data_IF_108914842589
#
_entry.id   IF_108914842589
#
_cell.length_a   1.000
_cell.length_b   1.000
_cell.length_c   1.000
_cell.angle_alpha   90.00
_cell.angle_beta   90.00
_cell.angle_gamma   90.00
#
_symmetry.space_group_name_H-M   'P 1'
#
loop_
_entity.id
_entity.type
_entity.pdbx_description
1 polymer ?
#
# COMPACT_ATOMS: atom_id res chain seq x y z
N UNK A 1 -32.69 -11.53 -0.21
CA UNK A 1 -33.92 -11.29 0.79
C UNK A 1 -33.11 -12.74 1.78
N UNK A 2 -32.82 -12.27 3.37
CA UNK A 2 -31.88 -13.59 3.95
C UNK A 2 -33.06 -13.25 5.72
N UNK A 3 -33.61 -12.46 5.33
CA UNK A 3 -34.62 -11.85 6.74
C UNK A 3 -36.05 -13.02 6.89
N UNK A 4 -36.00 -13.75 8.09
CA UNK A 4 -36.73 -14.27 8.25
C UNK A 4 -38.25 -14.08 9.08
N UNK A 5 -37.97 -13.34 10.28
CA UNK A 5 -38.63 -13.29 11.11
C UNK A 5 -37.85 -11.55 12.36
N UNK A 6 -38.79 -11.02 13.01
CA UNK A 6 -38.27 -10.08 14.03
C UNK A 6 -39.36 -10.64 15.16
N UNK A 7 -38.75 -10.03 16.66
CA UNK A 7 -39.74 -10.25 17.26
C UNK A 7 -39.35 -9.17 18.32
N UNK A 8 -39.68 -8.15 18.80
CA UNK A 8 -40.14 -7.35 19.97
C UNK A 8 -39.88 -7.69 21.04
N UNK A 9 -38.81 -7.36 22.00
CA UNK A 9 -38.75 -7.88 23.23
C UNK A 9 -38.80 -7.20 24.08
N UNK A 10 -38.85 -5.39 24.08
CA UNK A 10 -39.35 -4.57 25.07
C UNK A 10 -39.55 -3.19 24.15
N UNK A 11 -40.27 -2.26 24.55
CA UNK A 11 -40.48 -0.86 23.80
C UNK A 11 -39.74 -0.36 22.87
N UNK A 12 -38.00 -0.43 23.17
CA UNK A 12 -36.84 -0.04 22.36
C UNK A 12 -35.83 -1.61 21.98
N UNK A 13 -36.42 -2.66 22.23
CA UNK A 13 -35.37 -3.73 21.56
C UNK A 13 -36.13 -4.76 21.14
N UNK A 14 -35.40 -5.31 19.49
CA UNK A 14 -36.04 -5.65 18.56
C UNK A 14 -35.20 -6.71 18.10
N UNK A 15 -35.38 -8.17 18.09
CA UNK A 15 -34.35 -9.10 17.77
C UNK A 15 -35.18 -9.60 16.36
N UNK A 16 -33.95 -9.80 15.90
CA UNK A 16 -34.37 -10.03 13.94
C UNK A 16 -33.75 -11.55 13.89
N UNK A 17 -34.12 -12.27 13.16
CA UNK A 17 -33.95 -13.93 12.76
C UNK A 17 -33.21 -13.71 11.26
N UNK A 18 -32.44 -14.21 10.99
CA UNK A 18 -32.11 -14.20 9.80
C UNK A 18 -32.16 -15.90 9.21
N UNK A 19 -32.21 -16.65 8.18
CA UNK A 19 -32.31 -17.83 7.31
C UNK A 19 -30.67 -17.91 7.78
N UNK A 20 -30.01 -19.08 8.20
CA UNK A 20 -29.00 -19.76 8.07
C UNK A 20 -28.42 -19.84 6.45
N UNK A 21 -27.96 -19.64 5.63
CA UNK A 21 -27.46 -20.03 4.60
C UNK A 21 -25.85 -20.40 4.67
N UNK A 22 -26.20 -21.09 3.62
CA UNK A 22 -24.45 -22.07 3.34
C UNK A 22 -24.29 -21.20 2.14
N UNK A 23 -22.91 -20.60 2.89
CA UNK A 23 -22.29 -19.70 1.71
C UNK A 23 -21.26 -20.71 1.26
N UNK A 24 -21.11 -20.96 -0.27
CA UNK A 24 -20.27 -21.40 -0.99
C UNK A 24 -18.94 -20.50 -1.86
N UNK A 25 -17.57 -20.94 -0.87
CA UNK A 25 -17.08 -19.97 -1.28
C UNK A 25 -16.16 -20.80 -2.40
N UNK A 26 -17.06 -20.12 -3.61
CA UNK A 26 -16.79 -20.42 -5.22
C UNK A 26 -16.06 -19.25 -5.65
N UNK A 27 -15.63 -18.29 -4.96
CA UNK A 27 -14.68 -17.23 -5.49
C UNK A 27 -13.29 -16.98 -4.66
N UNK A 28 -12.38 -16.38 -5.59
CA UNK A 28 -10.88 -16.36 -5.29
C UNK A 28 -10.94 -15.34 -4.46
N UNK A 29 -11.40 -15.37 -3.20
CA UNK A 29 -11.41 -14.50 -2.29
C UNK A 29 -10.01 -14.18 -1.81
N UNK A 30 -9.83 -15.49 -1.31
CA UNK A 30 -8.49 -15.89 -0.69
C UNK A 30 -7.26 -15.68 -1.56
N UNK A 31 -7.95 -15.50 -2.88
CA UNK A 31 -6.70 -15.06 -4.09
C UNK A 31 -5.83 -13.65 -3.49
N UNK A 32 -7.63 -12.70 -3.45
CA UNK A 32 -7.15 -11.65 -3.32
C UNK A 32 -6.58 -11.31 -2.49
N UNK A 33 -6.76 -11.99 -1.00
CA UNK A 33 -6.37 -11.79 0.17
C UNK A 33 -4.57 -11.29 0.48
N UNK A 34 -4.15 -13.28 -0.34
CA UNK A 34 -3.14 -13.05 -0.36
C UNK A 34 -1.87 -11.95 -1.08
N UNK A 35 -2.83 -11.74 -2.58
CA UNK A 35 -1.96 -10.59 -3.38
C UNK A 35 -2.19 -9.52 -2.99
N UNK A 36 -2.95 -8.95 -2.10
CA UNK A 36 -2.86 -7.99 -1.16
C UNK A 36 -1.85 -8.05 0.08
N UNK A 37 -1.26 -9.43 0.96
CA UNK A 37 -0.69 -9.18 1.66
C UNK A 37 1.38 -9.08 0.95
N UNK A 38 1.17 -10.34 0.08
CA UNK A 38 1.96 -10.60 -0.71
C UNK A 38 2.33 -8.68 -1.61
N UNK A 39 1.81 -7.44 -1.83
CA UNK A 39 1.70 -6.79 -2.08
C UNK A 39 2.36 -5.52 -0.97
N UNK A 40 1.83 -5.83 0.13
CA UNK A 40 2.86 -5.15 1.60
C UNK A 40 3.82 -5.84 0.97
N UNK A 41 4.44 -7.05 1.69
CA UNK A 41 5.80 -7.22 1.47
C UNK A 41 6.75 -6.56 0.43
N UNK A 42 6.19 -6.39 -0.89
CA UNK A 42 7.51 -6.05 -1.78
C UNK A 42 6.93 -4.15 -1.29
N UNK A 43 6.04 -3.57 -0.91
CA UNK A 43 5.77 -2.40 -0.74
C UNK A 43 7.36 -1.63 0.92
N UNK A 44 7.39 -3.01 1.96
CA UNK A 44 7.76 -2.64 2.88
C UNK A 44 9.31 -3.10 2.69
N UNK A 45 10.23 -3.92 2.01
CA UNK A 45 10.75 -4.48 1.00
C UNK A 45 11.35 -2.89 0.31
N UNK A 46 11.16 -2.47 -0.17
CA UNK A 46 11.43 -1.19 -0.78
C UNK A 46 11.59 -0.10 0.41
N UNK A 47 11.12 0.39 1.17
CA UNK A 47 11.11 0.85 2.71
C UNK A 47 12.15 0.30 3.16
N UNK A 48 12.51 -0.53 3.99
CA UNK A 48 13.05 -1.16 4.67
C UNK A 48 15.08 -1.51 3.69
N UNK A 49 14.56 -2.53 2.91
CA UNK A 49 16.12 -2.55 2.21
C UNK A 49 16.58 -1.75 0.76
N UNK A 50 15.75 -0.69 0.35
CA UNK A 50 16.33 0.00 -0.39
C UNK A 50 16.45 1.78 0.05
N UNK A 51 14.90 2.03 0.24
CA UNK A 51 14.92 3.40 0.65
C UNK A 51 15.74 4.17 2.25
N UNK A 52 15.89 2.96 3.32
CA UNK A 52 16.44 3.09 4.52
C UNK A 52 18.01 2.73 4.38
N UNK A 53 18.50 2.18 3.19
CA UNK A 53 19.40 1.65 3.03
C UNK A 53 20.43 3.07 3.17
N UNK A 54 20.05 4.06 2.05
CA UNK A 54 20.50 5.73 1.85
C UNK A 54 19.71 6.23 2.75
N UNK A 55 18.26 6.66 3.01
CA UNK A 55 17.84 7.32 3.91
C UNK A 55 17.98 6.75 5.32
N UNK A 56 19.24 6.55 6.30
CA UNK A 56 18.78 5.63 7.60
C UNK A 56 17.65 6.04 8.79
N UNK A 57 17.62 7.49 8.24
CA UNK A 57 16.61 8.08 9.47
C UNK A 57 15.20 8.04 8.81
N UNK A 58 14.65 7.94 7.31
CA UNK A 58 13.66 7.75 6.84
C UNK A 58 12.46 7.03 7.69
N UNK A 59 11.41 7.56 7.84
CA UNK A 59 10.02 7.58 8.37
C UNK A 59 9.18 7.69 8.15
N UNK A 60 8.29 6.25 7.41
CA UNK A 60 6.99 6.26 6.77
C UNK A 60 6.07 7.47 7.94
N UNK A 61 5.44 8.60 7.41
CA UNK A 61 4.35 9.16 8.06
C UNK A 61 2.67 9.38 7.58
N UNK A 62 2.97 8.29 6.22
CA UNK A 62 1.58 7.97 5.94
C UNK A 62 1.44 6.65 4.72
N UNK A 63 0.88 5.73 5.07
CA UNK A 63 0.71 4.76 4.13
C UNK A 63 -0.15 4.76 2.98
N UNK A 64 -0.17 4.43 1.91
CA UNK A 64 -1.44 3.65 1.19
C UNK A 64 -1.08 2.08 0.64
N UNK A 65 -2.19 1.75 -0.12
CA UNK A 65 -2.12 0.47 -0.52
C UNK A 65 -0.61 0.04 -1.83
N UNK A 66 -0.45 1.57 -2.11
CA UNK A 66 0.58 1.71 -3.76
C UNK A 66 1.98 2.47 -3.27
N UNK A 67 2.00 3.49 -2.07
CA UNK A 67 2.77 3.91 -1.71
C UNK A 67 3.33 4.35 -0.20
N UNK A 68 4.19 5.05 -0.09
CA UNK A 68 4.40 5.69 1.15
C UNK A 68 4.96 7.01 1.03
N UNK A 69 4.15 8.15 2.24
CA UNK A 69 5.25 9.21 2.26
C UNK A 69 6.44 9.26 3.10
N UNK A 70 7.63 9.51 3.11
CA UNK A 70 8.71 9.14 4.24
C UNK A 70 9.00 11.29 4.56
N UNK A 71 9.10 10.83 5.74
CA UNK A 71 10.22 11.61 6.50
C UNK A 71 11.36 11.60 6.55
N UNK A 72 12.12 12.57 5.72
CA UNK A 72 13.77 11.86 5.90
C UNK A 72 14.87 13.67 6.48
N UNK A 73 15.47 13.28 7.14
CA UNK A 73 16.09 14.41 7.41
C UNK A 73 17.69 14.06 7.47
N UNK A 74 17.93 15.18 5.94
CA UNK A 74 19.51 15.07 5.51
C UNK A 74 18.98 16.14 5.04
N UNK A 75 20.21 16.83 4.44
CA UNK A 75 20.88 17.98 3.34
C UNK A 75 21.15 17.64 1.94
N UNK A 76 21.76 16.76 1.76
CA UNK A 76 22.11 16.00 0.41
C UNK A 76 21.08 15.02 0.39
N UNK A 77 19.82 15.37 -0.43
CA UNK A 77 18.85 14.43 -0.54
C UNK A 77 18.84 14.56 -2.03
N UNK A 78 19.41 15.69 -3.03
CA UNK A 78 19.72 14.90 -4.44
C UNK A 78 20.71 13.89 -4.69
N UNK A 79 21.86 13.73 -3.93
CA UNK A 79 22.99 12.91 -3.73
C UNK A 79 22.41 10.79 -3.46
N UNK A 80 21.85 11.57 -2.48
CA UNK A 80 21.04 9.70 -2.00
C UNK A 80 19.95 9.81 -2.68
N UNK A 81 19.28 10.60 -3.47
CA UNK A 81 18.33 9.95 -4.69
C UNK A 81 19.14 9.54 -5.49
N UNK A 82 19.77 9.93 -6.06
CA UNK A 82 21.00 9.89 -7.45
C UNK A 82 21.24 8.21 -6.82
N UNK A 83 21.44 7.90 -5.85
CA UNK A 83 21.88 6.52 -5.28
C UNK A 83 21.10 5.52 -5.22
N UNK A 84 19.65 6.23 -5.62
CA UNK A 84 18.35 5.14 -5.87
C UNK A 84 17.81 5.03 -6.89
N UNK A 85 18.15 6.32 -7.70
CA UNK A 85 17.97 6.46 -9.62
C UNK A 85 18.44 5.70 -10.36
N UNK A 86 19.43 4.75 -10.02
CA UNK A 86 20.16 3.53 -11.17
C UNK A 86 19.22 2.13 -11.13
N UNK A 87 18.81 2.53 -9.88
CA UNK A 87 18.31 1.13 -9.73
C UNK A 87 17.18 0.82 -9.29
N UNK A 88 16.17 2.14 -8.80
CA UNK A 88 14.79 1.61 -8.22
C UNK A 88 13.58 3.32 -8.09
N UNK A 89 14.21 3.99 -8.71
CA UNK A 89 13.17 4.63 -8.84
C UNK A 89 13.19 5.50 -10.21
N UNK A 90 11.72 6.08 -10.13
CA UNK A 90 11.00 6.91 -11.38
C UNK A 90 11.60 8.24 -10.87
N UNK A 91 12.74 9.02 -11.82
CA UNK A 91 12.64 10.46 -11.48
C UNK A 91 12.27 11.33 -12.91
N UNK A 92 11.50 10.64 -13.59
CA UNK A 92 11.36 11.73 -15.33
C UNK A 92 10.15 12.67 -14.83
N UNK A 93 9.84 12.17 -13.93
CA UNK A 93 8.84 13.62 -13.28
C UNK A 93 9.54 14.96 -12.79
N UNK A 94 10.80 14.66 -12.76
CA UNK A 94 11.65 16.35 -13.09
C UNK A 94 11.50 16.82 -13.78
N UNK A 95 12.15 18.60 -13.93
CA UNK A 95 11.91 19.33 -14.81
C UNK A 95 13.57 18.60 -15.46
N UNK A 96 13.32 18.67 -16.63
CA UNK A 96 14.46 18.37 -17.77
C UNK A 96 15.86 18.46 -17.85
N UNK A 97 15.80 19.84 -16.66
CA UNK A 97 17.27 20.33 -16.44
C UNK A 97 17.67 20.42 -14.79
N UNK A 98 16.79 19.14 -14.77
CA UNK A 98 17.72 18.83 -12.93
C UNK A 98 18.34 17.26 -13.30
N UNK A 99 19.31 17.05 -12.16
CA UNK A 99 20.66 16.49 -12.20
C UNK A 99 19.71 14.79 -12.13
N UNK A 100 18.68 14.96 -11.28
CA UNK A 100 18.48 13.78 -11.40
C UNK A 100 17.21 12.94 -12.22
N UNK A 101 17.00 14.13 -13.19
CA UNK A 101 16.28 13.72 -14.12
C UNK A 101 16.50 12.17 -15.40
N UNK A 102 15.82 10.91 -15.19
CA UNK A 102 16.47 10.01 -16.14
C UNK A 102 15.11 9.35 -16.49
N UNK A 103 15.39 9.08 -17.91
CA UNK A 103 13.99 8.47 -18.67
C UNK A 103 14.15 6.68 -18.43
N UNK A 104 15.43 5.89 -17.79
CA UNK A 104 15.64 4.81 -17.66
C UNK A 104 14.62 3.75 -16.71
N UNK A 105 14.47 4.23 -15.62
CA UNK A 105 12.70 4.05 -14.99
C UNK A 105 11.51 4.12 -15.37
N UNK A 106 11.20 4.78 -16.09
CA UNK A 106 10.05 5.56 -16.83
C UNK A 106 8.88 4.84 -16.86
N UNK A 107 8.14 4.52 -15.83
CA UNK A 107 6.56 3.26 -15.53
C UNK A 107 8.02 2.16 -15.39
N UNK A 108 8.80 1.90 -14.86
CA UNK A 108 9.37 0.15 -14.29
C UNK A 108 9.61 0.44 -13.11
N UNK A 109 8.24 -0.66 -12.88
CA UNK A 109 8.17 -1.40 -11.51
C UNK A 109 9.61 -1.70 -10.72
N UNK A 110 9.74 -1.21 -9.38
CA UNK A 110 11.30 -1.42 -9.23
C UNK A 110 10.79 -2.73 -8.23
#
# INVERSE_FOLDING_TARGET
PNFKQFTAIGPNVVIFEFLLKTLHLKKPIYAGFSILEVSKVVMYDCLYNQSRRVFTDARAVYSKPDYFILQISGRDVDENVADLTESQLDTCGCMSEHALYLLQNKKRLG
#
